data_IF_923811477885
#
_entry.id   IF_923811477885
#
_cell.length_a   1.000
_cell.length_b   1.000
_cell.length_c   1.000
_cell.angle_alpha   90.00
_cell.angle_beta   90.00
_cell.angle_gamma   90.00
#
_symmetry.space_group_name_H-M   'P 1'
#
loop_
_entity.id
_entity.type
_entity.pdbx_description
1 polymer ?
#
# COMPACT_ATOMS: atom_id res chain seq x y z
N UNK A 1 5.12 7.56 -24.70
CA UNK A 1 4.32 5.93 -23.92
C UNK A 1 4.05 4.96 -24.76
N UNK A 2 4.07 4.97 -26.48
CA UNK A 2 3.96 3.79 -26.91
C UNK A 2 4.84 2.93 -27.26
N UNK A 3 6.04 3.48 -26.54
CA UNK A 3 7.35 2.29 -26.70
C UNK A 3 7.18 1.65 -25.18
N UNK A 4 6.74 2.12 -24.08
CA UNK A 4 6.72 1.42 -22.77
C UNK A 4 5.45 0.26 -23.23
N UNK A 5 4.62 0.89 -23.72
CA UNK A 5 3.41 0.12 -23.85
C UNK A 5 4.01 -1.20 -24.78
N UNK A 6 4.12 -1.26 -25.73
CA UNK A 6 4.73 -2.14 -26.96
C UNK A 6 5.84 -3.14 -25.94
N UNK A 7 6.68 -2.41 -25.59
CA UNK A 7 7.82 -3.37 -25.04
C UNK A 7 6.87 -4.22 -23.52
N UNK A 8 6.13 -3.53 -22.97
CA UNK A 8 5.81 -3.95 -22.04
C UNK A 8 4.94 -5.32 -22.18
N UNK A 9 4.05 -4.61 -23.08
CA UNK A 9 3.32 -5.80 -23.76
C UNK A 9 3.73 -6.93 -24.32
N UNK A 10 4.85 -7.16 -24.95
CA UNK A 10 5.55 -7.83 -25.59
C UNK A 10 6.24 -8.97 -24.62
N UNK A 11 6.73 -8.34 -23.60
CA UNK A 11 7.42 -8.75 -22.48
C UNK A 11 5.94 -9.81 -21.53
N UNK A 12 4.71 -9.15 -21.69
CA UNK A 12 3.94 -10.05 -21.03
C UNK A 12 3.44 -11.17 -22.03
N UNK A 13 3.48 -10.82 -22.91
CA UNK A 13 3.59 -11.97 -23.42
C UNK A 13 4.28 -13.16 -23.48
N UNK A 14 5.72 -13.40 -23.70
CA UNK A 14 6.62 -13.82 -23.05
C UNK A 14 6.34 -14.77 -22.18
N UNK A 15 5.81 -13.60 -20.63
CA UNK A 15 5.85 -14.84 -19.76
C UNK A 15 4.28 -15.19 -19.55
N UNK A 16 3.42 -15.13 -20.66
CA UNK A 16 1.73 -15.86 -20.76
C UNK A 16 1.13 -14.87 -19.72
N UNK A 17 1.09 -13.63 -19.67
CA UNK A 17 0.38 -12.58 -19.09
C UNK A 17 -0.51 -11.97 -20.17
N UNK A 18 -1.68 -11.69 -19.58
CA UNK A 18 -2.37 -10.97 -20.66
C UNK A 18 -1.68 -9.86 -20.45
N UNK A 19 -1.87 -9.14 -22.07
CA UNK A 19 -1.69 -8.09 -22.60
C UNK A 19 -2.49 -6.71 -21.82
N UNK A 20 -2.09 -5.27 -21.86
CA UNK A 20 -3.21 -4.78 -20.89
C UNK A 20 -3.34 -3.53 -22.16
N UNK A 21 -4.14 -2.86 -22.00
CA UNK A 21 -4.68 -1.66 -22.65
C UNK A 21 -3.50 -0.63 -22.55
N UNK A 22 -3.01 0.35 -23.35
CA UNK A 22 -2.67 1.51 -23.45
C UNK A 22 -2.75 2.49 -22.64
N UNK A 23 -3.70 2.53 -21.89
CA UNK A 23 -4.86 3.20 -20.88
C UNK A 23 -4.40 3.00 -19.64
N UNK A 24 -4.19 1.67 -19.28
CA UNK A 24 -3.78 0.90 -17.93
C UNK A 24 -2.41 1.11 -18.07
N UNK A 25 -1.60 1.06 -18.61
CA UNK A 25 0.04 0.88 -18.85
C UNK A 25 0.31 2.54 -18.29
N UNK A 26 -0.04 3.38 -18.91
CA UNK A 26 -0.07 4.61 -18.93
C UNK A 26 -0.50 4.62 -17.29
N UNK A 27 -1.02 4.35 -16.67
CA UNK A 27 -1.94 4.44 -15.48
C UNK A 27 -1.22 4.09 -14.19
N UNK A 28 -0.28 2.72 -14.80
CA UNK A 28 0.62 1.95 -13.83
C UNK A 28 1.77 2.90 -14.03
N UNK A 29 2.43 3.01 -15.05
CA UNK A 29 3.48 3.77 -15.29
C UNK A 29 3.61 4.79 -14.53
N UNK A 30 2.86 5.81 -14.88
CA UNK A 30 2.72 6.88 -14.40
C UNK A 30 3.01 7.04 -12.51
N UNK A 31 2.94 5.82 -11.78
CA UNK A 31 3.02 5.59 -10.14
C UNK A 31 4.04 4.77 -10.09
N UNK A 32 5.29 4.83 -10.90
CA UNK A 32 6.55 4.18 -10.24
C UNK A 32 7.13 4.83 -10.00
N UNK A 33 7.21 4.47 -8.13
CA UNK A 33 7.88 5.31 -7.41
C UNK A 33 9.58 4.67 -7.30
N UNK A 34 11.27 5.16 -7.76
CA UNK A 34 12.30 4.86 -7.92
C UNK A 34 12.30 4.04 -6.33
N UNK A 35 13.14 3.11 -6.36
CA UNK A 35 13.64 2.32 -5.17
C UNK A 35 14.85 2.79 -4.78
N UNK A 36 15.41 3.13 -3.69
CA UNK A 36 16.95 3.25 -3.78
C UNK A 36 17.13 2.17 -2.17
N UNK A 37 18.18 1.22 -2.15
CA UNK A 37 18.82 0.32 -1.57
C UNK A 37 18.47 1.25 -0.13
N UNK A 38 19.14 2.32 0.35
CA UNK A 38 19.38 2.60 1.88
C UNK A 38 18.34 3.12 2.45
N UNK A 39 16.64 3.54 1.59
CA UNK A 39 15.67 3.54 2.56
C UNK A 39 14.94 2.40 2.97
N UNK A 40 15.92 0.75 2.39
CA UNK A 40 15.14 -0.66 2.45
C UNK A 40 15.86 -0.62 4.10
N UNK A 41 16.72 -0.30 4.19
CA UNK A 41 18.47 -0.70 4.89
C UNK A 41 17.66 -0.11 6.17
N UNK A 42 17.31 0.96 6.07
CA UNK A 42 16.79 1.85 7.04
C UNK A 42 15.14 1.40 7.68
N UNK A 43 14.52 1.30 6.83
CA UNK A 43 13.44 0.46 7.50
C UNK A 43 13.38 -0.71 7.52
N UNK A 44 14.11 -1.84 7.26
CA UNK A 44 14.49 -2.82 7.72
C UNK A 44 14.95 -2.75 9.24
N UNK A 45 16.05 -2.24 9.68
CA UNK A 45 16.45 -1.53 10.89
C UNK A 45 15.58 -1.60 12.29
N UNK A 46 14.95 -0.41 11.60
CA UNK A 46 13.49 -0.44 12.13
C UNK A 46 12.31 -0.97 12.53
N UNK A 47 12.25 -1.81 11.59
CA UNK A 47 11.32 -3.28 11.74
C UNK A 47 11.59 -4.19 13.01
N UNK A 48 13.73 -4.51 12.92
CA UNK A 48 14.08 -5.23 14.09
C UNK A 48 13.95 -4.60 15.45
N UNK A 49 14.13 -2.97 15.35
CA UNK A 49 14.46 -2.23 16.33
C UNK A 49 12.57 -2.27 17.79
N UNK A 50 11.14 -2.10 16.60
CA UNK A 50 10.14 -2.49 17.02
C UNK A 50 9.97 -3.63 17.76
N UNK A 51 10.43 -4.62 16.50
CA UNK A 51 10.08 -6.66 16.61
C UNK A 51 10.48 -6.67 18.60
N UNK A 52 11.86 -6.43 18.63
CA UNK A 52 12.40 -6.06 19.90
C UNK A 52 11.95 -5.39 21.00
N UNK A 53 10.88 -4.18 21.07
CA UNK A 53 10.38 -3.76 22.03
C UNK A 53 8.88 -4.74 22.46
N UNK A 54 8.23 -5.29 21.08
CA UNK A 54 7.20 -6.37 21.02
C UNK A 54 7.81 -7.32 21.96
N UNK A 55 8.58 -8.07 21.43
CA UNK A 55 9.45 -9.23 22.52
C UNK A 55 9.86 -8.96 23.91
N UNK A 56 10.25 -7.51 24.43
CA UNK A 56 10.37 -7.45 25.17
C UNK A 56 8.80 -7.37 26.04
N UNK A 57 7.87 -7.12 25.50
CA UNK A 57 6.60 -6.78 26.50
C UNK A 57 6.25 -4.92 26.40
N UNK A 58 6.93 -4.59 25.84
CA UNK A 58 6.89 -2.81 25.73
C UNK A 58 5.75 -2.48 24.95
N UNK A 59 5.00 -3.19 24.51
CA UNK A 59 3.84 -2.37 23.66
C UNK A 59 3.77 -1.49 23.53
N UNK A 60 3.50 -0.65 24.75
CA UNK A 60 3.15 1.07 24.71
C UNK A 60 4.60 2.02 24.47
N UNK A 61 5.56 1.25 24.30
CA UNK A 61 6.83 1.92 23.70
C UNK A 61 6.57 1.87 22.04
N UNK A 62 5.99 1.13 21.51
CA UNK A 62 5.91 0.66 19.92
C UNK A 62 5.47 2.29 19.35
N UNK A 63 5.98 2.48 17.88
CA UNK A 63 5.39 3.83 17.26
C UNK A 63 5.50 3.84 15.69
N UNK A 64 4.73 4.56 15.42
CA UNK A 64 4.64 4.64 14.21
C UNK A 64 5.86 5.43 13.36
N UNK A 65 6.99 4.97 13.10
CA UNK A 65 8.29 5.63 12.34
C UNK A 65 7.95 5.87 11.06
N UNK A 66 7.87 7.73 10.50
CA UNK A 66 7.83 7.91 9.37
C UNK A 66 9.61 8.39 8.79
N UNK A 67 10.05 7.94 7.94
CA UNK A 67 11.19 8.50 7.08
C UNK A 67 10.91 9.07 6.40
N UNK A 68 10.90 10.29 6.62
CA UNK A 68 10.91 11.60 5.58
C UNK A 68 12.01 12.15 4.77
N UNK A 69 11.84 12.66 3.53
CA UNK A 69 13.26 13.32 2.73
C UNK A 69 13.94 14.41 3.15
N UNK A 70 13.17 14.97 3.92
CA UNK A 70 13.57 15.93 4.16
C UNK A 70 13.26 16.34 5.81
N UNK A 71 14.35 16.98 6.73
CA UNK A 71 14.02 17.15 7.70
C UNK A 71 12.55 17.72 8.36
N UNK A 72 11.74 17.78 9.31
CA UNK A 72 10.35 18.52 9.26
C UNK A 72 10.91 20.00 9.83
N UNK A 73 9.45 20.87 10.48
CA UNK A 73 9.92 22.12 11.11
C UNK A 73 10.93 22.27 12.38
N UNK A 74 10.93 20.68 12.95
CA UNK A 74 11.35 20.53 14.25
C UNK A 74 12.51 19.25 14.68
N UNK A 75 13.33 20.26 12.83
CA UNK A 75 14.73 18.92 12.88
C UNK A 75 14.40 17.51 12.99
N UNK A 76 13.57 16.79 12.42
CA UNK A 76 13.36 15.33 12.84
C UNK A 76 13.11 15.04 11.06
N UNK A 77 14.04 13.78 10.99
CA UNK A 77 13.96 13.10 9.73
C UNK A 77 13.32 11.92 9.88
N UNK A 78 13.93 11.08 11.29
CA UNK A 78 13.09 10.26 11.67
C UNK A 78 11.57 10.53 12.40
N UNK A 79 10.77 10.34 12.07
CA UNK A 79 9.46 10.95 13.22
C UNK A 79 8.54 9.58 13.64
N UNK A 80 8.62 9.52 15.09
CA UNK A 80 7.71 8.40 15.44
C UNK A 80 6.81 9.10 16.28
N UNK A 81 5.69 8.34 15.73
CA UNK A 81 3.75 8.73 15.95
C UNK A 81 3.23 8.08 16.84
N UNK A 82 2.91 8.25 17.81
CA UNK A 82 2.15 7.26 18.95
C UNK A 82 1.16 6.32 18.19
N UNK A 83 1.14 5.46 18.36
CA UNK A 83 -0.14 3.97 17.94
C UNK A 83 -1.27 4.57 17.99
N UNK A 84 -2.23 4.66 16.47
CA UNK A 84 -3.52 5.07 16.84
C UNK A 84 -4.69 3.86 17.44
N UNK A 85 -5.36 4.23 18.13
CA UNK A 85 -6.35 3.30 18.48
C UNK A 85 -7.09 2.31 17.11
N UNK A 86 -7.86 1.16 17.36
CA UNK A 86 -8.49 0.55 16.11
C UNK A 86 -9.83 1.89 16.07
N UNK A 87 -10.05 2.20 14.81
CA UNK A 87 -11.01 2.71 14.45
C UNK A 87 -12.29 1.89 14.94
N UNK A 88 -13.40 2.52 15.14
CA UNK A 88 -14.65 1.93 15.28
C UNK A 88 -15.41 1.97 13.82
N UNK A 89 -15.44 2.48 13.01
CA UNK A 89 -15.98 2.79 11.47
C UNK A 89 -15.12 1.93 10.68
N UNK A 90 -13.67 0.76 10.99
CA UNK A 90 -13.33 -0.23 10.27
C UNK A 90 -13.92 -1.40 9.65
N UNK A 91 -14.76 -1.34 8.73
CA UNK A 91 -15.30 -2.33 7.96
C UNK A 91 -14.83 -3.63 7.61
N UNK A 92 -13.41 -3.99 8.86
CA UNK A 92 -12.35 -4.93 8.76
C UNK A 92 -11.92 -5.12 10.22
N UNK A 93 -11.79 -4.64 11.06
CA UNK A 93 -11.32 -5.01 12.54
C UNK A 93 -12.52 -4.94 13.89
N UNK A 94 -13.65 -3.95 13.40
CA UNK A 94 -14.75 -4.23 13.81
C UNK A 94 -15.20 -5.16 14.58
N UNK A 95 -15.93 -5.33 15.45
CA UNK A 95 -16.74 -6.28 15.91
C UNK A 95 -17.88 -6.70 15.61
N UNK A 96 -18.47 -5.87 14.84
CA UNK A 96 -19.93 -5.82 13.80
C UNK A 96 -19.61 -5.20 12.55
N UNK A 97 -18.46 -5.20 11.54
CA UNK A 97 -18.57 -4.70 10.25
C UNK A 97 -19.61 -4.85 9.14
N UNK A 98 -20.72 -3.19 9.12
CA UNK A 98 -21.05 -3.36 8.02
C UNK A 98 -20.88 -2.24 6.90
N UNK A 99 -20.76 -2.62 6.03
CA UNK A 99 -20.65 -1.37 4.18
C UNK A 99 -21.92 -1.15 3.70
N UNK A 100 -22.73 -0.32 3.12
CA UNK A 100 -23.37 0.29 2.23
C UNK A 100 -23.02 0.42 1.05
N UNK A 101 -23.77 -0.59 0.17
CA UNK A 101 -22.91 -0.45 -1.43
C UNK A 101 -24.29 0.03 -2.19
N UNK A 102 -24.11 1.10 -3.31
CA UNK A 102 -25.05 1.57 -3.60
C UNK A 102 -25.21 1.69 -5.20
N UNK A 103 -25.54 0.66 -6.07
CA UNK A 103 -26.09 -0.20 -7.24
C UNK A 103 -27.11 -0.50 -7.26
N UNK A 104 -26.92 -0.50 -8.94
CA UNK A 104 -28.21 -0.82 -9.97
C UNK A 104 -28.98 -2.71 -9.99
N UNK A 105 -30.14 -2.42 -9.19
CA UNK A 105 -30.10 -3.83 -8.88
C UNK A 105 -31.17 -5.01 -10.32
N UNK A 106 -30.79 -3.98 -11.33
CA UNK A 106 -31.42 -4.36 -12.94
C UNK A 106 -30.18 -4.31 -13.81
N UNK A 107 -29.31 -4.28 -13.76
CA UNK A 107 -28.07 -4.32 -14.82
C UNK A 107 -27.04 -4.85 -13.83
N UNK A 108 -27.11 -5.34 -12.60
CA UNK A 108 -25.67 -5.94 -11.64
C UNK A 108 -25.66 -7.49 -12.14
N UNK A 109 -24.96 -8.02 -12.21
CA UNK A 109 -25.08 -9.47 -12.14
C UNK A 109 -24.41 -9.73 -11.24
N UNK A 110 -24.74 -11.19 -10.69
CA UNK A 110 -24.24 -11.95 -9.66
C UNK A 110 -22.92 -11.91 -9.45
N UNK A 111 -22.07 -12.62 -10.52
CA UNK A 111 -20.73 -12.76 -11.27
C UNK A 111 -20.37 -10.87 -10.93
N UNK A 112 -21.13 -10.07 -11.75
CA UNK A 112 -19.64 -9.04 -11.61
C UNK A 112 -19.95 -8.30 -9.69
N UNK A 113 -20.82 -8.63 -9.04
CA UNK A 113 -20.66 -8.93 -7.43
C UNK A 113 -19.82 -9.45 -6.72
N UNK A 114 -19.28 -10.52 -7.28
CA UNK A 114 -18.48 -11.61 -7.01
C UNK A 114 -16.70 -11.24 -7.34
N UNK A 115 -16.62 -10.64 -8.35
CA UNK A 115 -15.47 -10.11 -9.10
C UNK A 115 -14.84 -9.23 -9.12
N UNK A 116 -15.78 -8.17 -8.63
CA UNK A 116 -15.71 -6.38 -8.94
C UNK A 116 -15.63 -6.32 -7.27
#
# INVERSE_FOLDING_TARGET
>A
MDFVTSAANLRMHIFSMNMKSRFDIKSMAGNIIPAIATTNAIISGLIVLEGLKILSGSLEQCRTVYLSKQPNPRKKLLVPCVLDRPNPDCYVCASRPEVTVKLNVHKLTVQSLQDK
#
